data_IF_715167990394
#
_entry.id   IF_715167990394
#
_cell.length_a   1.000
_cell.length_b   1.000
_cell.length_c   1.000
_cell.angle_alpha   90.00
_cell.angle_beta   90.00
_cell.angle_gamma   90.00
#
_symmetry.space_group_name_H-M   'P 1'
#
loop_
_entity.id
_entity.type
_entity.pdbx_description
1 polymer ?
#
# COMPACT_ATOMS: atom_id res chain seq x y z
N UNK A 1 15.44 42.94 -38.92
CA UNK A 1 14.83 41.36 -38.80
C UNK A 1 13.30 41.57 -38.06
N UNK A 2 12.03 41.96 -38.40
CA UNK A 2 10.73 42.17 -37.50
C UNK A 2 9.79 42.32 -37.96
N UNK A 3 9.95 41.97 -39.58
CA UNK A 3 8.39 42.36 -40.60
C UNK A 3 7.74 41.34 -40.69
N UNK A 4 7.18 40.36 -40.05
CA UNK A 4 6.83 38.98 -40.11
C UNK A 4 5.32 38.58 -38.77
N UNK A 5 5.37 39.41 -37.87
CA UNK A 5 4.39 39.84 -36.92
C UNK A 5 3.29 40.87 -37.38
N UNK A 6 3.47 41.01 -38.24
CA UNK A 6 2.39 42.02 -38.87
C UNK A 6 1.65 41.76 -39.77
N UNK A 7 1.52 40.43 -40.63
CA UNK A 7 0.68 39.20 -41.47
C UNK A 7 -0.43 38.90 -40.55
N UNK A 8 0.13 39.60 -38.95
CA UNK A 8 -1.13 38.93 -37.67
C UNK A 8 -2.26 39.88 -38.12
N UNK A 9 -2.49 41.03 -38.33
CA UNK A 9 -3.16 41.95 -37.94
C UNK A 9 -3.72 41.95 -39.65
N UNK A 10 -5.48 41.59 -39.86
CA UNK A 10 -5.83 41.64 -41.17
C UNK A 10 -5.91 42.98 -41.89
N UNK A 11 -6.12 42.49 -43.26
CA UNK A 11 -5.70 43.34 -44.46
C UNK A 11 -7.00 44.58 -43.63
N UNK A 12 -6.23 46.01 -44.18
CA UNK A 12 -6.98 47.44 -44.03
C UNK A 12 -8.13 47.89 -45.19
N UNK A 13 -9.35 47.37 -45.07
CA UNK A 13 -10.34 47.70 -46.24
C UNK A 13 -10.16 48.63 -46.65
N UNK A 14 -9.70 49.96 -46.39
CA UNK A 14 -9.66 50.84 -47.10
C UNK A 14 -8.71 51.01 -48.30
N UNK A 15 -7.21 50.09 -48.75
CA UNK A 15 -6.97 50.20 -49.28
C UNK A 15 -6.64 49.03 -50.63
N UNK A 16 -7.35 48.18 -50.11
CA UNK A 16 -7.45 47.47 -51.10
C UNK A 16 -8.53 46.54 -51.57
N UNK A 17 -9.58 47.20 -52.45
CA UNK A 17 -11.00 46.80 -52.94
C UNK A 17 -12.08 45.39 -53.17
N UNK A 18 -10.90 44.07 -53.14
CA UNK A 18 -10.95 43.33 -53.15
C UNK A 18 -10.23 42.36 -52.17
N UNK A 19 -10.67 42.79 -50.77
CA UNK A 19 -10.35 41.95 -49.98
C UNK A 19 -11.47 41.45 -49.34
N UNK A 20 -11.57 40.41 -49.58
CA UNK A 20 -13.04 39.51 -48.76
C UNK A 20 -12.49 38.65 -47.94
N UNK A 21 -13.08 39.25 -46.65
CA UNK A 21 -12.51 38.84 -44.90
C UNK A 21 -12.69 37.76 -45.04
N UNK A 22 -11.53 36.86 -45.60
CA UNK A 22 -11.55 35.33 -44.96
C UNK A 22 -10.22 35.34 -43.33
N UNK A 23 -9.83 36.11 -43.26
CA UNK A 23 -8.86 35.74 -41.88
C UNK A 23 -9.29 35.75 -40.70
N UNK A 24 -11.06 35.98 -40.10
CA UNK A 24 -11.14 35.52 -39.30
C UNK A 24 -11.98 34.14 -38.79
N UNK A 25 -12.58 33.61 -40.02
CA UNK A 25 -12.41 32.22 -40.21
C UNK A 25 -11.32 31.14 -40.06
N UNK A 26 -10.40 31.70 -40.66
CA UNK A 26 -9.26 30.31 -40.86
C UNK A 26 -7.95 30.91 -39.43
N UNK A 27 -7.89 31.46 -38.60
CA UNK A 27 -7.55 31.59 -37.35
C UNK A 27 -8.21 30.97 -36.46
N UNK A 28 -9.25 30.74 -36.88
CA UNK A 28 -10.79 30.07 -35.54
C UNK A 28 -9.98 28.37 -35.72
N UNK A 29 -9.90 27.91 -37.16
CA UNK A 29 -10.13 26.41 -37.30
C UNK A 29 -8.25 25.94 -37.02
N UNK A 30 -7.36 26.88 -37.33
CA UNK A 30 -6.21 26.52 -36.90
C UNK A 30 -5.95 26.75 -35.72
N UNK A 31 -6.64 27.48 -34.69
CA UNK A 31 -6.32 27.41 -33.44
C UNK A 31 -6.97 26.01 -32.58
N UNK A 32 -7.95 25.89 -32.99
CA UNK A 32 -8.56 24.39 -32.73
C UNK A 32 -7.90 23.33 -33.09
N UNK A 33 -7.06 23.33 -34.28
CA UNK A 33 -6.47 21.91 -35.08
C UNK A 33 -4.85 21.72 -33.97
N UNK A 34 -4.34 22.99 -33.52
CA UNK A 34 -3.32 23.14 -32.41
C UNK A 34 -4.01 22.87 -31.41
N UNK A 35 -4.77 23.49 -31.05
CA UNK A 35 -5.12 23.10 -29.34
C UNK A 35 -5.07 21.69 -29.08
N UNK A 36 -5.94 20.93 -30.19
CA UNK A 36 -6.39 19.73 -30.18
C UNK A 36 -5.08 18.51 -30.25
N UNK A 37 -3.50 19.47 -31.14
CA UNK A 37 -2.75 18.62 -31.09
C UNK A 37 -1.99 18.41 -30.08
N UNK A 38 -1.98 19.76 -29.04
CA UNK A 38 -1.01 19.99 -27.89
C UNK A 38 -2.03 18.89 -26.99
N UNK A 39 -3.08 19.20 -26.64
CA UNK A 39 -4.55 18.18 -25.62
C UNK A 39 -3.87 16.80 -26.31
N UNK A 40 -3.75 16.17 -27.44
CA UNK A 40 -3.60 14.96 -27.70
C UNK A 40 -2.44 14.72 -26.88
N UNK A 41 -1.36 15.42 -27.03
CA UNK A 41 0.06 15.15 -26.30
C UNK A 41 0.01 14.95 -25.01
N UNK A 42 -0.52 15.87 -24.35
CA UNK A 42 -0.35 15.99 -22.64
C UNK A 42 -1.21 14.61 -22.20
N UNK A 43 -2.32 14.34 -23.01
CA UNK A 43 -3.46 13.74 -22.51
C UNK A 43 -2.97 12.39 -22.65
N UNK A 44 -1.94 11.93 -23.62
CA UNK A 44 -1.26 10.73 -24.13
C UNK A 44 -0.54 10.79 -23.13
N UNK A 45 0.58 11.94 -22.83
CA UNK A 45 1.75 11.49 -22.06
C UNK A 45 1.31 10.87 -20.21
N UNK A 46 -0.04 11.66 -19.64
CA UNK A 46 -0.38 11.43 -18.84
C UNK A 46 -1.29 9.97 -18.64
N UNK A 47 -1.36 9.20 -19.78
CA UNK A 47 -2.10 8.13 -20.08
C UNK A 47 -0.69 7.27 -20.01
N UNK A 48 0.38 7.42 -20.57
CA UNK A 48 1.49 6.71 -20.66
C UNK A 48 1.95 7.00 -19.16
N UNK A 49 2.45 7.89 -18.16
CA UNK A 49 2.80 7.74 -17.00
C UNK A 49 1.57 6.84 -16.07
N UNK A 50 0.61 7.32 -15.96
CA UNK A 50 -0.30 6.06 -15.25
C UNK A 50 -0.46 4.60 -15.50
N UNK A 51 -0.22 4.48 -16.54
CA UNK A 51 -0.61 2.85 -17.26
C UNK A 51 0.96 2.29 -16.82
N UNK A 52 2.20 2.80 -16.35
CA UNK A 52 3.03 2.51 -15.37
C UNK A 52 3.00 2.07 -14.42
N UNK A 53 2.07 3.12 -13.67
CA UNK A 53 2.10 2.97 -12.34
C UNK A 53 0.96 1.88 -11.99
N UNK A 54 -0.04 1.58 -12.66
CA UNK A 54 -0.95 0.52 -12.52
C UNK A 54 -0.62 -0.56 -12.51
N UNK A 55 0.13 -0.72 -13.35
CA UNK A 55 1.65 -1.98 -13.47
C UNK A 55 2.10 -1.84 -12.03
N UNK A 56 2.97 -1.21 -11.90
CA UNK A 56 3.41 -1.54 -10.35
C UNK A 56 2.33 -1.56 -8.95
N UNK A 57 1.11 -0.90 -9.34
CA UNK A 57 0.37 -1.22 -7.78
C UNK A 57 -0.08 -2.36 -8.36
N UNK A 58 -0.35 -3.50 -9.15
CA UNK A 58 -1.34 -4.60 -9.07
C UNK A 58 -0.15 -5.61 -8.50
N UNK A 59 1.17 -5.29 -8.90
CA UNK A 59 2.19 -5.98 -7.98
C UNK A 59 2.48 -6.04 -6.71
N UNK A 60 2.27 -4.70 -6.36
CA UNK A 60 2.25 -4.11 -5.41
C UNK A 60 1.16 -4.73 -4.17
N UNK A 61 -0.26 -4.62 -4.61
CA UNK A 61 -1.24 -5.39 -4.64
C UNK A 61 -1.24 -6.92 -3.90
N UNK A 62 -1.06 -7.31 -5.16
CA UNK A 62 -0.19 -8.94 -5.04
C UNK A 62 0.47 -9.07 -3.94
N UNK A 63 1.41 -8.58 -3.76
CA UNK A 63 2.58 -8.70 -2.49
C UNK A 63 1.95 -8.49 -1.59
N UNK A 64 1.36 -7.44 -1.29
CA UNK A 64 0.51 -6.75 0.03
C UNK A 64 -0.64 -8.33 0.18
N UNK A 65 -1.52 -8.53 -0.65
CA UNK A 65 -2.10 -9.89 -0.09
C UNK A 65 -1.57 -11.01 -0.19
N UNK A 66 -0.24 -11.51 -0.57
CA UNK A 66 0.58 -12.44 -0.10
C UNK A 66 1.10 -12.53 1.42
N UNK A 67 1.20 -11.10 1.96
CA UNK A 67 1.93 -10.81 2.86
C UNK A 67 0.30 -10.92 4.49
N UNK A 68 -0.79 -10.59 3.79
CA UNK A 68 -1.59 -10.62 4.88
C UNK A 68 -2.23 -11.88 4.51
N UNK A 69 -2.45 -12.93 3.91
CA UNK A 69 -2.42 -14.13 3.86
C UNK A 69 -1.69 -14.83 4.74
N UNK A 70 -0.52 -14.55 4.73
CA UNK A 70 0.89 -15.40 6.09
C UNK A 70 0.28 -14.40 7.52
N UNK A 71 -0.16 -13.35 8.04
CA UNK A 71 -0.32 -12.87 8.69
C UNK A 71 -1.35 -13.79 9.33
N UNK A 72 -2.27 -14.08 8.97
CA UNK A 72 -3.57 -15.22 9.23
C UNK A 72 -3.40 -16.45 9.79
N UNK A 73 -1.73 -16.97 8.95
CA UNK A 73 -0.93 -18.05 9.29
C UNK A 73 -0.41 -17.85 10.69
N UNK A 74 0.36 -17.15 10.62
CA UNK A 74 1.15 -16.34 11.89
C UNK A 74 0.59 -16.16 12.99
N UNK A 75 -0.88 -15.72 12.68
CA UNK A 75 -1.76 -15.74 13.91
C UNK A 75 -2.06 -16.82 14.48
N UNK A 76 -2.66 -17.64 13.69
CA UNK A 76 -3.33 -19.05 14.17
C UNK A 76 -2.05 -19.88 14.69
N UNK A 77 -0.61 -19.66 14.48
CA UNK A 77 0.52 -20.32 14.95
C UNK A 77 0.81 -19.53 16.35
N UNK A 78 0.36 -18.66 16.64
CA UNK A 78 0.63 -17.50 17.95
C UNK A 78 -0.04 -18.29 19.16
N UNK A 79 -1.68 -18.21 18.24
CA UNK A 79 -2.67 -18.62 19.19
C UNK A 79 -2.62 -20.23 19.90
N UNK A 80 -2.16 -20.82 18.61
CA UNK A 80 -1.77 -22.46 18.89
C UNK A 80 -0.38 -22.74 20.01
N UNK A 81 0.43 -21.72 20.25
CA UNK A 81 1.41 -21.33 20.84
C UNK A 81 1.09 -21.27 22.18
N UNK A 82 0.15 -20.47 22.26
CA UNK A 82 -0.09 -19.45 23.77
C UNK A 82 -1.19 -20.66 24.42
N UNK A 83 -2.20 -21.39 23.43
CA UNK A 83 -2.87 -22.64 24.35
C UNK A 83 -1.83 -23.82 24.92
N UNK A 84 -1.09 -23.95 24.12
CA UNK A 84 -0.10 -25.01 24.56
C UNK A 84 0.82 -24.42 25.73
N UNK A 85 1.33 -23.17 25.74
CA UNK A 85 1.98 -22.56 26.88
C UNK A 85 0.96 -22.78 28.40
N UNK A 86 -0.49 -22.21 27.99
CA UNK A 86 -1.32 -22.48 29.67
C UNK A 86 -1.54 -24.31 29.77
N UNK A 87 -1.39 -25.08 29.08
CA UNK A 87 -1.55 -26.28 29.26
C UNK A 87 -0.11 -26.80 30.24
N UNK A 88 0.96 -26.43 29.40
CA UNK A 88 2.39 -26.49 30.15
C UNK A 88 2.75 -25.95 31.03
N UNK A 89 2.20 -24.73 31.78
CA UNK A 89 2.03 -24.12 32.53
C UNK A 89 1.63 -25.16 33.89
N UNK A 90 -0.16 -25.19 33.27
CA UNK A 90 -0.80 -26.30 34.21
C UNK A 90 0.07 -27.40 35.05
N UNK A 91 0.73 -27.91 34.31
CA UNK A 91 0.95 -29.20 33.98
C UNK A 91 2.10 -28.91 35.14
N UNK A 92 2.93 -28.06 34.95
CA UNK A 92 4.56 -27.61 35.68
C UNK A 92 3.66 -27.38 37.10
N UNK A 93 2.51 -26.78 37.38
CA UNK A 93 1.81 -26.42 38.31
C UNK A 93 2.13 -27.31 39.43
N UNK A 94 0.81 -28.75 38.60
CA UNK A 94 0.84 -29.50 39.28
C UNK A 94 1.76 -30.35 39.61
N UNK A 95 2.44 -30.48 38.78
CA UNK A 95 3.94 -31.00 39.74
C UNK A 95 4.55 -31.14 40.67
N UNK A 96 5.02 -28.94 40.66
CA UNK A 96 5.54 -28.37 42.07
C UNK A 96 4.91 -28.80 43.29
N UNK A 97 2.95 -28.62 42.81
CA UNK A 97 2.48 -29.23 43.91
C UNK A 97 2.47 -30.82 44.80
N UNK A 98 2.62 -32.01 43.60
CA UNK A 98 2.98 -33.01 43.86
C UNK A 98 4.56 -33.30 45.19
N UNK A 99 5.02 -32.27 44.06
CA UNK A 99 6.85 -32.33 45.02
C UNK A 99 6.69 -31.79 46.17
N UNK A 100 5.84 -30.84 46.45
CA UNK A 100 5.18 -30.24 47.84
C UNK A 100 4.54 -31.18 49.12
N UNK A 101 4.14 -32.13 48.59
CA UNK A 101 3.31 -33.17 49.12
C UNK A 101 4.17 -34.60 49.52
N UNK A 102 5.05 -34.67 48.89
CA UNK A 102 6.32 -35.74 48.63
C UNK A 102 7.42 -34.90 49.47
N UNK A 103 7.89 -33.65 49.96
CA UNK A 103 8.51 -33.04 50.71
C UNK A 103 8.00 -32.64 52.15
N UNK A 104 6.91 -32.61 52.18
CA UNK A 104 5.81 -32.43 53.61
C UNK A 104 5.54 -34.02 54.15
N UNK A 105 5.32 -35.12 53.29
CA UNK A 105 5.44 -36.60 53.85
C UNK A 105 6.91 -36.92 54.14
N UNK A 106 7.81 -36.57 53.45
CA UNK A 106 9.30 -37.02 53.84
C UNK A 106 9.71 -36.46 55.29
N UNK A 107 9.27 -35.30 55.41
CA UNK A 107 9.70 -34.55 56.64
C UNK A 107 8.77 -35.03 57.96
N UNK A 108 7.85 -35.50 57.53
CA UNK A 108 6.89 -36.00 58.82
C UNK A 108 7.45 -37.84 59.03
N UNK A 109 7.82 -38.37 58.05
CA UNK A 109 8.74 -39.87 58.17
C UNK A 109 9.51 -39.57 59.05
N UNK A 110 10.94 -38.43 58.64
CA UNK A 110 11.71 -37.98 59.41
C UNK A 110 11.35 -37.83 61.01
N UNK A 111 10.80 -37.11 61.56
CA UNK A 111 10.16 -36.63 62.66
C UNK A 111 9.91 -37.31 63.28
N UNK A 112 8.60 -38.63 62.67
CA UNK A 112 8.38 -40.05 63.60
C UNK A 112 9.45 -40.95 63.83
N UNK A 113 10.35 -40.69 62.75
CA UNK A 113 11.90 -41.88 63.26
C UNK A 113 12.88 -41.32 64.13
N UNK A 114 12.69 -39.78 64.25
CA UNK A 114 13.63 -38.92 65.45
C UNK A 114 12.56 -39.56 66.93
N UNK A 115 11.51 -39.88 66.94
CA UNK A 115 10.39 -39.78 68.04
C UNK A 115 10.34 -41.57 68.16
N UNK A 116 10.67 -42.40 67.58
CA UNK A 116 11.04 -43.85 67.91
C UNK A 116 12.61 -44.31 68.50
N UNK A 117 13.45 -43.24 68.13
CA UNK A 117 14.53 -43.58 68.64
C UNK A 117 15.51 -43.13 70.00
N UNK A 118 14.45 -42.49 70.55
CA UNK A 118 14.85 -42.06 71.92
C UNK A 118 13.89 -42.52 72.97
#
# INVERSE_FOLDING_TARGET
MFPELLFLFGCIPEITKDCQDMTNASSTYLGIAVGAAIGGIISWWVYYRQKKIAEIQDLTLNRIKAYDENHEIVLKRIQDLDLRHEEILNKILEIAKKIDIVIEKQKAIESKKSSDAD
#
